data_IF_778448919242
#
_entry.id   IF_778448919242
#
_cell.length_a   1.000
_cell.length_b   1.000
_cell.length_c   1.000
_cell.angle_alpha   90.00
_cell.angle_beta   90.00
_cell.angle_gamma   90.00
#
_symmetry.space_group_name_H-M   'P 1'
#
loop_
_entity.id
_entity.type
_entity.pdbx_description
1 polymer ?
#
# COMPACT_ATOMS: atom_id res chain seq x y z
N UNK A 1 -5.02 -2.54 24.38
CA UNK A 1 -4.00 -3.21 23.77
C UNK A 1 -4.99 -4.60 23.38
N UNK A 2 -6.00 -4.80 23.82
CA UNK A 2 -6.85 -5.73 23.68
C UNK A 2 -8.22 -5.14 22.40
N UNK A 3 -8.27 -4.17 22.44
CA UNK A 3 -9.63 -3.16 21.55
C UNK A 3 -8.72 -3.11 20.11
N UNK A 4 -7.42 -3.16 19.52
CA UNK A 4 -6.89 -3.12 18.83
C UNK A 4 -6.80 -4.23 17.95
N UNK A 5 -6.26 -5.31 18.71
CA UNK A 5 -6.72 -6.94 18.26
C UNK A 5 -7.92 -7.29 17.48
N UNK A 6 -9.09 -7.03 18.43
CA UNK A 6 -10.54 -7.13 17.82
C UNK A 6 -10.66 -6.43 16.62
N UNK A 7 -10.68 -5.26 16.09
CA UNK A 7 -10.51 -4.44 14.76
C UNK A 7 -9.38 -5.02 13.84
N UNK A 8 -8.35 -5.66 14.20
CA UNK A 8 -7.67 -6.27 13.11
C UNK A 8 -8.13 -7.88 12.98
N UNK A 9 -8.47 -8.56 13.38
CA UNK A 9 -9.09 -9.79 13.93
C UNK A 9 -10.55 -9.18 13.07
N UNK A 10 -11.61 -8.60 12.82
CA UNK A 10 -12.84 -7.85 12.60
C UNK A 10 -12.53 -7.78 10.96
N UNK A 11 -11.19 -7.16 10.71
CA UNK A 11 -10.85 -6.54 9.25
C UNK A 11 -10.93 -8.09 8.42
N UNK A 12 -9.45 -9.02 9.22
CA UNK A 12 -9.60 -10.39 8.42
C UNK A 12 -10.36 -11.09 8.22
N UNK A 13 -11.08 -11.21 8.99
CA UNK A 13 -12.28 -12.19 9.48
C UNK A 13 -13.54 -11.86 8.19
N UNK A 14 -13.84 -10.62 7.79
CA UNK A 14 -14.45 -9.84 6.97
C UNK A 14 -13.97 -10.20 5.65
N UNK A 15 -12.38 -10.85 5.42
CA UNK A 15 -12.04 -11.51 4.20
C UNK A 15 -12.35 -12.85 4.09
N UNK A 16 -12.91 -13.27 4.33
CA UNK A 16 -13.55 -14.71 4.59
C UNK A 16 -12.82 -16.09 3.43
N UNK A 17 -12.27 -15.81 2.55
CA UNK A 17 -11.77 -15.70 1.03
C UNK A 17 -10.39 -15.87 0.44
N UNK A 18 -9.62 -15.33 1.35
CA UNK A 18 -8.41 -14.39 0.99
C UNK A 18 -7.64 -15.39 2.12
N UNK A 19 -6.28 -15.53 1.29
CA UNK A 19 -4.88 -16.31 1.82
C UNK A 19 -4.78 -15.22 3.02
N UNK A 20 -4.82 -15.68 4.44
CA UNK A 20 -4.39 -14.75 5.58
C UNK A 20 -3.17 -13.89 4.88
N UNK A 21 -2.84 -12.77 4.55
CA UNK A 21 -1.91 -11.46 4.49
C UNK A 21 -0.99 -11.37 5.70
N UNK A 22 -0.10 -11.65 5.56
CA UNK A 22 1.41 -11.47 6.50
C UNK A 22 1.27 -9.87 6.61
N UNK A 23 0.96 -9.64 7.73
CA UNK A 23 1.24 -8.35 8.52
C UNK A 23 2.35 -8.15 8.63
N UNK A 24 3.12 -6.69 8.63
CA UNK A 24 4.52 -6.29 8.85
C UNK A 24 4.44 -5.04 9.36
N UNK A 25 5.02 -4.54 10.49
CA UNK A 25 5.71 -3.12 10.61
C UNK A 25 6.83 -2.53 10.37
N UNK A 26 6.87 -1.55 9.40
CA UNK A 26 7.14 -0.80 8.43
C UNK A 26 7.83 0.56 8.98
N UNK A 27 8.58 1.31 9.23
CA UNK A 27 8.77 2.58 9.35
C UNK A 27 8.78 3.55 8.14
N UNK A 28 8.40 4.81 8.15
CA UNK A 28 8.40 5.75 6.79
C UNK A 28 9.17 6.94 7.80
N UNK A 29 10.56 7.45 6.75
CA UNK A 29 11.65 8.50 7.47
C UNK A 29 11.22 9.68 6.40
N UNK A 30 11.60 11.08 6.83
CA UNK A 30 11.54 12.28 6.38
C UNK A 30 12.52 13.43 6.77
N UNK A 31 13.78 12.65 7.55
CA UNK A 31 15.03 13.09 7.47
C UNK A 31 14.60 13.73 9.27
N UNK A 32 13.23 13.79 9.37
CA UNK A 32 13.12 14.38 11.41
C UNK A 32 11.96 13.76 11.92
N UNK A 33 11.47 12.68 11.61
CA UNK A 33 10.51 11.81 11.99
C UNK A 33 10.09 11.01 11.01
N UNK A 34 10.14 9.58 12.04
CA UNK A 34 10.01 8.18 12.00
C UNK A 34 8.38 8.14 12.10
N UNK A 35 7.38 7.10 10.92
CA UNK A 35 6.77 7.26 11.30
C UNK A 35 6.00 5.62 11.21
N UNK A 36 5.69 4.76 12.02
CA UNK A 36 5.10 3.95 11.92
C UNK A 36 4.30 3.11 11.05
N UNK A 37 4.06 2.23 10.07
CA UNK A 37 2.91 1.95 9.06
C UNK A 37 2.80 0.37 8.98
N UNK A 38 1.62 0.14 9.48
CA UNK A 38 1.20 -1.52 9.71
C UNK A 38 1.04 -2.02 8.16
N UNK A 39 1.66 -2.83 7.48
CA UNK A 39 1.10 -3.50 6.56
C UNK A 39 1.14 -4.38 6.00
N UNK A 40 -0.09 -5.00 5.47
CA UNK A 40 -0.25 -5.97 4.33
C UNK A 40 0.38 -6.09 3.75
N UNK A 41 0.97 -7.54 3.44
CA UNK A 41 1.99 -7.91 2.59
C UNK A 41 1.44 -9.07 1.69
N UNK A 42 1.31 -8.21 -0.01
CA UNK A 42 1.12 -8.66 -0.76
C UNK A 42 2.65 -9.43 -2.02
N UNK A 43 2.98 -10.13 -1.88
CA UNK A 43 4.58 -11.03 -2.07
C UNK A 43 4.46 -11.82 -3.28
N UNK A 44 3.23 -12.51 -3.44
CA UNK A 44 2.74 -13.40 -4.57
C UNK A 44 2.18 -12.71 -5.70
N UNK A 45 2.31 -13.10 -7.28
CA UNK A 45 0.96 -12.45 -8.24
C UNK A 45 -0.44 -12.67 -7.52
N UNK A 46 -0.78 -13.40 -6.79
CA UNK A 46 -2.52 -13.61 -6.69
C UNK A 46 -2.88 -12.60 -5.59
N UNK A 47 -1.76 -12.43 -4.45
CA UNK A 47 -1.86 -11.37 -3.37
C UNK A 47 -1.45 -10.19 -4.22
N UNK A 48 -0.87 -9.46 -5.08
CA UNK A 48 -0.71 -8.37 -5.92
C UNK A 48 -1.85 -8.11 -6.99
N UNK A 49 -2.40 -9.19 -7.50
CA UNK A 49 -3.30 -8.70 -8.56
C UNK A 49 -4.57 -8.45 -7.63
N UNK A 50 -5.02 -9.28 -6.01
CA UNK A 50 -5.76 -8.66 -5.25
C UNK A 50 -5.75 -7.39 -4.87
N UNK A 51 -4.66 -6.91 -4.40
CA UNK A 51 -4.57 -5.68 -3.76
C UNK A 51 -5.32 -5.31 -2.82
N UNK A 52 -5.91 -4.03 -2.48
CA UNK A 52 -6.92 -3.86 -1.58
C UNK A 52 -8.51 -3.84 -2.31
N UNK A 53 -8.54 -4.75 -3.24
CA UNK A 53 -10.20 -5.25 -3.65
C UNK A 53 -11.08 -5.21 -2.61
N UNK A 54 -12.33 -4.58 -2.48
CA UNK A 54 -13.27 -5.29 -2.03
C UNK A 54 -12.94 -4.87 -0.64
N UNK A 55 -11.92 -3.76 0.02
CA UNK A 55 -11.83 -3.17 1.21
C UNK A 55 -12.76 -1.48 1.32
N UNK A 56 -13.23 -1.62 2.51
CA UNK A 56 -14.32 -0.93 2.91
C UNK A 56 -13.48 0.35 3.55
N UNK A 57 -13.04 -0.29 4.40
CA UNK A 57 -12.30 0.44 5.52
C UNK A 57 -10.84 0.38 5.66
N UNK A 58 -9.99 1.19 5.54
CA UNK A 58 -8.23 0.98 5.90
C UNK A 58 -8.11 2.13 7.05
N UNK A 59 -7.65 1.07 8.16
CA UNK A 59 -7.48 2.55 9.16
C UNK A 59 -6.14 3.31 8.60
N UNK A 60 -6.16 4.10 9.28
CA UNK A 60 -4.99 5.58 8.74
C UNK A 60 -3.74 5.05 9.14
N UNK A 61 -3.27 4.52 9.76
CA UNK A 61 -1.93 4.05 9.89
C UNK A 61 -1.59 2.18 9.58
N UNK A 62 -2.41 1.81 8.22
CA UNK A 62 -1.96 0.88 7.69
C UNK A 62 -2.55 0.72 6.32
N UNK A 63 -1.70 0.21 5.30
CA UNK A 63 -1.48 -0.24 4.26
C UNK A 63 -1.07 -1.29 3.50
N UNK A 64 -0.85 -1.43 2.35
CA UNK A 64 -0.11 -2.29 1.90
C UNK A 64 0.78 -2.52 1.04
N UNK A 65 1.87 -3.33 1.51
CA UNK A 65 3.25 -3.62 0.94
C UNK A 65 2.90 -4.79 -0.47
N UNK A 66 3.21 -4.15 -1.75
CA UNK A 66 3.56 -5.05 -2.52
C UNK A 66 5.08 -4.99 -3.05
N UNK A 67 5.29 -6.37 -2.71
CA UNK A 67 6.74 -6.90 -3.03
C UNK A 67 6.92 -7.44 -4.65
N UNK A 68 8.05 -7.46 -5.25
CA UNK A 68 8.46 -7.81 -6.83
C UNK A 68 9.37 -8.67 -6.48
N UNK A 69 9.50 -9.84 -6.81
CA UNK A 69 10.55 -10.39 -6.88
C UNK A 69 12.02 -9.86 -7.92
N UNK A 70 11.76 -9.20 -8.60
CA UNK A 70 12.33 -8.41 -9.45
C UNK A 70 12.02 -7.09 -9.39
N UNK A 71 13.25 -6.07 -10.21
CA UNK A 71 12.73 -4.54 -10.82
C UNK A 71 11.67 -5.12 -11.35
N UNK A 72 10.52 -4.06 -11.32
CA UNK A 72 9.38 -3.81 -12.13
C UNK A 72 9.15 -2.66 -12.50
N UNK A 73 8.22 -2.66 -13.82
CA UNK A 73 7.72 -1.67 -14.38
C UNK A 73 6.47 -1.52 -14.52
N UNK A 74 5.40 -0.56 -14.99
CA UNK A 74 4.43 -0.36 -14.91
C UNK A 74 3.60 -0.06 -14.01
N UNK A 75 1.77 -0.24 -13.90
CA UNK A 75 1.11 0.52 -12.98
C UNK A 75 0.34 0.11 -12.55
N UNK A 76 -0.45 0.75 -11.22
CA UNK A 76 -1.62 -0.20 -10.90
C UNK A 76 -2.93 0.45 -11.17
N UNK A 77 -3.79 -0.74 -11.27
CA UNK A 77 -5.30 -0.21 -11.23
C UNK A 77 -6.43 0.04 -10.27
N UNK A 78 -7.16 0.48 -10.16
CA UNK A 78 -8.34 0.60 -8.88
C UNK A 78 -9.83 -0.34 -9.09
N UNK A 79 -9.57 -1.39 -10.28
CA UNK A 79 -10.37 -2.21 -10.25
C UNK A 79 -10.64 -2.23 -9.22
N UNK A 80 -12.30 -2.89 -8.72
CA UNK A 80 -12.79 -3.71 -7.70
C UNK A 80 -12.83 -2.60 -6.34
N UNK A 81 -11.55 -1.71 -6.09
CA UNK A 81 -11.02 -0.83 -5.57
C UNK A 81 -11.67 0.52 -4.45
N UNK A 82 -12.47 -0.08 -3.61
CA UNK A 82 -13.31 0.83 -2.85
C UNK A 82 -13.35 2.16 -2.81
N UNK A 83 -12.17 2.32 -2.17
CA UNK A 83 -11.32 3.48 -1.12
C UNK A 83 -10.41 4.13 -2.12
N UNK A 84 -10.39 5.73 -2.41
CA UNK A 84 -9.01 6.31 -2.71
C UNK A 84 -8.21 6.21 -1.77
N UNK A 85 -6.82 5.93 -2.59
CA UNK A 85 -5.66 5.54 -1.83
C UNK A 85 -4.59 6.45 -2.58
N UNK A 86 -3.23 6.80 -1.86
CA UNK A 86 -2.33 6.96 -2.50
C UNK A 86 -1.12 6.07 -2.83
N UNK A 87 -0.42 6.37 -3.08
CA UNK A 87 0.50 4.74 -3.98
C UNK A 87 1.98 5.60 -3.75
N UNK A 88 3.01 4.65 -3.10
CA UNK A 88 4.56 5.50 -3.45
C UNK A 88 4.96 4.27 -3.90
N UNK A 89 5.77 4.64 -4.94
CA UNK A 89 6.54 3.57 -5.58
C UNK A 89 8.23 3.75 -5.38
N UNK A 90 8.98 2.86 -4.76
CA UNK A 90 10.44 2.72 -3.95
C UNK A 90 11.16 1.69 -4.59
N UNK A 91 12.27 2.48 -4.70
CA UNK A 91 13.89 1.37 -5.41
C UNK A 91 14.22 0.35 -4.29
N UNK A 92 14.94 -0.56 -4.52
CA UNK A 92 15.46 -1.84 -3.78
C UNK A 92 15.89 -1.24 -2.12
N UNK A 93 16.30 -0.09 -2.48
CA UNK A 93 16.86 0.58 -0.96
C UNK A 93 16.01 1.39 -0.10
N UNK A 94 14.34 1.30 -0.93
CA UNK A 94 13.32 1.66 0.15
C UNK A 94 13.24 3.38 0.06
N UNK A 95 14.14 3.72 -0.79
CA UNK A 95 13.87 5.03 -1.45
C UNK A 95 12.35 5.68 -2.47
N UNK A 96 11.75 6.38 -1.68
CA UNK A 96 10.28 6.72 -2.11
C UNK A 96 10.90 7.38 -4.07
N UNK A 97 10.26 7.13 -4.70
CA UNK A 97 10.53 7.66 -5.95
C UNK A 97 9.57 8.59 -6.51
N UNK A 98 8.65 7.88 -6.88
CA UNK A 98 7.47 8.43 -6.64
C UNK A 98 5.93 8.27 -6.14
N UNK A 99 5.70 9.09 -6.00
CA UNK A 99 3.88 9.30 -4.81
C UNK A 99 2.76 9.35 -6.42
N UNK A 100 1.64 8.61 -6.35
CA UNK A 100 0.43 9.07 -6.93
C UNK A 100 -0.99 9.12 -6.15
N UNK A 101 -1.34 9.80 -6.30
CA UNK A 101 -3.00 9.16 -6.20
C UNK A 101 -3.90 8.90 -6.87
N UNK A 102 -5.01 7.94 -6.51
CA UNK A 102 -5.81 7.19 -7.07
C UNK A 102 -6.88 7.27 -6.53
N UNK A 103 -7.83 7.23 -7.54
CA UNK A 103 -9.41 7.30 -6.97
C UNK A 103 -9.67 6.06 -7.75
N UNK A 104 -11.09 5.63 -7.01
CA UNK A 104 -12.28 4.23 -7.22
C UNK A 104 -12.42 4.18 -8.75
N UNK A 105 -12.40 3.45 -9.46
CA UNK A 105 -12.75 2.97 -11.13
C UNK A 105 -14.51 2.65 -10.61
N UNK A 106 -15.25 3.61 -11.72
CA UNK A 106 -16.55 3.60 -11.89
C UNK A 106 -17.37 2.59 -12.63
N UNK A 107 -16.28 2.34 -13.74
CA UNK A 107 -16.58 2.35 -15.13
C UNK A 107 -16.16 0.21 -15.30
N UNK A 108 -16.08 -0.09 -16.58
CA UNK A 108 -15.68 -1.06 -17.20
C UNK A 108 -14.49 -0.96 -18.07
N UNK A 109 -13.16 0.51 -17.96
CA UNK A 109 -12.08 0.57 -17.94
C UNK A 109 -11.74 1.59 -16.97
N UNK A 110 -10.86 0.61 -16.11
CA UNK A 110 -10.12 1.14 -15.20
C UNK A 110 -8.32 1.77 -15.77
N UNK A 111 -8.33 3.26 -15.36
CA UNK A 111 -6.79 3.82 -15.61
C UNK A 111 -6.24 3.05 -14.94
N UNK A 112 -5.32 3.22 -15.55
CA UNK A 112 -3.89 2.69 -14.82
C UNK A 112 -2.96 4.03 -14.47
N UNK A 113 -2.28 3.24 -13.44
CA UNK A 113 -1.72 4.70 -12.63
C UNK A 113 -0.12 4.26 -12.62
N UNK A 114 0.55 4.74 -13.46
CA UNK A 114 1.99 4.43 -14.32
C UNK A 114 3.05 4.99 -13.55
N UNK A 115 4.03 5.38 -12.68
CA UNK A 115 4.51 6.16 -12.40
C UNK A 115 5.89 6.28 -13.44
N UNK A 116 6.03 5.34 -14.29
CA UNK A 116 6.68 5.56 -15.37
C UNK A 116 7.94 5.30 -15.40
N UNK A 117 8.90 4.29 -14.44
CA UNK A 117 9.88 3.80 -13.87
C UNK A 117 9.98 2.82 -13.41
N UNK A 118 10.98 2.13 -13.54
CA UNK A 118 11.68 0.95 -12.57
C UNK A 118 11.56 0.85 -11.01
N UNK A 119 10.58 -0.22 -10.62
CA UNK A 119 10.86 0.04 -9.03
C UNK A 119 10.52 -1.19 -8.02
N UNK A 120 11.11 -1.91 -7.26
CA UNK A 120 10.72 -3.07 -6.41
C UNK A 120 10.31 -2.88 -5.30
N UNK A 121 9.20 -1.72 -4.86
CA UNK A 121 8.23 -1.92 -3.94
C UNK A 121 7.20 -0.91 -4.42
N UNK A 122 5.90 -1.22 -3.86
CA UNK A 122 5.03 0.00 -3.53
C UNK A 122 4.56 -0.68 -2.56
N UNK A 123 3.65 0.93 -2.17
CA UNK A 123 2.77 0.35 -0.75
C UNK A 123 1.79 1.74 -0.82
N UNK A 124 0.49 0.97 -0.44
CA UNK A 124 -0.53 1.72 -1.09
C UNK A 124 -1.14 1.82 0.35
N UNK A 125 -1.72 2.94 0.56
CA UNK A 125 -2.00 3.68 2.05
C UNK A 125 -3.13 4.89 1.79
N UNK A 126 -3.95 5.01 2.92
CA UNK A 126 -5.26 5.91 2.58
C UNK A 126 -5.04 7.10 1.49
N UNK A 127 -5.39 7.76 0.47
CA UNK A 127 -5.21 9.07 0.10
C UNK A 127 -5.41 10.08 0.73
N UNK A 128 -3.98 10.74 0.58
CA UNK A 128 -3.53 11.44 0.84
C UNK A 128 -2.58 11.62 2.79
N UNK A 129 -2.51 10.03 3.27
CA UNK A 129 -1.51 10.14 4.11
C UNK A 129 0.31 10.23 3.71
N UNK A 130 0.40 10.02 2.96
CA UNK A 130 1.93 10.65 2.58
C UNK A 130 2.51 11.98 3.12
N UNK A 131 0.90 12.83 2.39
CA UNK A 131 1.05 14.51 2.78
C UNK A 131 0.55 14.43 4.15
N UNK A 132 0.14 14.16 4.61
CA UNK A 132 -0.47 14.02 6.50
C UNK A 132 0.65 14.17 6.99
N UNK A 133 1.86 13.11 6.85
CA UNK A 133 2.47 12.70 7.19
C UNK A 133 4.22 13.48 7.08
N UNK A 134 3.83 14.28 6.16
CA UNK A 134 4.72 15.05 5.61
C UNK A 134 6.19 13.79 4.94
N UNK A 135 5.45 13.49 4.09
CA UNK A 135 6.58 12.13 3.08
C UNK A 135 6.34 12.87 2.10
N UNK A 136 7.55 12.63 1.12
CA UNK A 136 7.74 13.28 0.23
C UNK A 136 8.57 12.21 -0.64
N UNK A 137 8.71 12.41 -2.43
CA UNK A 137 9.68 11.67 -3.26
C UNK A 137 10.71 12.17 -2.74
N UNK A 138 11.58 10.99 -2.31
CA UNK A 138 13.06 11.00 -1.64
C UNK A 138 13.18 10.60 -0.57
N UNK A 139 11.96 10.06 0.07
CA UNK A 139 12.51 9.84 1.55
C UNK A 139 12.24 8.07 1.23
N UNK A 140 12.51 7.80 2.34
CA UNK A 140 12.86 6.20 2.71
C UNK A 140 11.70 5.54 3.76
N UNK A 141 11.57 3.92 3.16
CA UNK A 141 11.03 3.24 3.43
C UNK A 141 12.19 2.33 4.80
N UNK A 142 11.77 2.11 5.57
CA UNK A 142 13.17 1.38 6.09
C UNK A 142 12.14 -0.17 6.58
N UNK A 143 12.54 -0.75 6.17
CA UNK A 143 11.95 -1.96 6.46
C UNK A 143 12.97 -3.32 7.46
N UNK A 144 11.90 -3.85 8.36
CA UNK A 144 12.55 -4.49 9.68
C UNK A 144 12.40 -6.06 9.82
#
# INVERSE_FOLDING_TARGET
MLKNNIKLIGYLIRQKNHAILQTKMITVANGHRIIPLTVHVADTPKKRDKGLMFVENLPENEGMLFVFSAKTYGGFWMKNTLIPLSIAFLDSNGKILKILDMVPCKGNFCPTYDPELYYHYAIEVNLGWYKRNQIKEGDFVMFV
#
